data_IF_421865989029
#
_entry.id   IF_421865989029
#
_cell.length_a   1.000
_cell.length_b   1.000
_cell.length_c   1.000
_cell.angle_alpha   90.00
_cell.angle_beta   90.00
_cell.angle_gamma   90.00
#
_symmetry.space_group_name_H-M   'P 1'
#
loop_
_entity.id
_entity.type
_entity.pdbx_description
1 polymer ?
#
# COMPACT_ATOMS: atom_id res chain seq x y z
N UNK A 1 69.41 -9.69 45.92
CA UNK A 1 68.12 -9.26 45.97
C UNK A 1 67.98 -8.16 45.72
N UNK A 2 66.88 -7.76 44.78
CA UNK A 2 65.91 -7.02 44.84
C UNK A 2 64.96 -7.45 43.44
N UNK A 3 63.86 -6.96 43.65
CA UNK A 3 62.40 -7.43 42.87
C UNK A 3 62.36 -6.87 41.75
N UNK A 4 62.09 -7.80 40.58
CA UNK A 4 61.30 -7.51 39.12
C UNK A 4 59.82 -7.30 39.43
N UNK A 5 59.73 -5.92 39.00
CA UNK A 5 57.99 -6.08 39.52
C UNK A 5 57.67 -5.65 38.10
N UNK A 6 56.41 -6.55 37.35
CA UNK A 6 56.05 -6.87 36.34
C UNK A 6 54.78 -6.20 36.40
N UNK A 7 54.21 -5.22 35.52
CA UNK A 7 52.89 -4.50 35.91
C UNK A 7 52.11 -5.01 34.51
N UNK A 8 51.02 -5.68 35.23
CA UNK A 8 50.37 -6.44 34.14
C UNK A 8 49.19 -5.05 34.04
N UNK A 9 48.86 -4.02 33.14
CA UNK A 9 48.16 -3.36 32.93
C UNK A 9 47.19 -4.31 31.96
N UNK A 10 45.90 -4.43 32.29
CA UNK A 10 44.50 -5.04 31.80
C UNK A 10 44.01 -3.99 30.97
N UNK A 11 43.97 -4.09 29.87
CA UNK A 11 43.23 -3.01 29.17
C UNK A 11 41.64 -4.37 28.89
N UNK A 12 40.38 -3.20 29.61
CA UNK A 12 38.77 -3.91 29.38
C UNK A 12 38.88 -3.85 27.97
N UNK A 13 38.59 -5.11 27.72
CA UNK A 13 37.92 -4.84 26.05
C UNK A 13 36.20 -4.35 26.46
N UNK A 14 36.14 -3.16 26.09
CA UNK A 14 35.09 -1.88 26.06
C UNK A 14 34.37 -3.08 24.55
N UNK A 15 33.47 -3.91 24.37
CA UNK A 15 32.42 -4.37 23.65
C UNK A 15 31.23 -3.59 23.97
N UNK A 16 31.12 -2.61 22.45
CA UNK A 16 30.20 -2.15 22.19
C UNK A 16 29.13 -3.37 21.19
N UNK A 17 27.91 -3.88 22.35
CA UNK A 17 27.05 -4.09 21.53
C UNK A 17 25.67 -3.70 20.81
N UNK A 18 26.64 -3.52 19.80
CA UNK A 18 25.25 -3.36 18.66
C UNK A 18 24.52 -3.91 18.85
N UNK A 19 23.07 -3.83 20.02
CA UNK A 19 21.59 -4.48 19.17
C UNK A 19 21.65 -4.32 17.59
N UNK A 20 20.24 -5.09 17.65
CA UNK A 20 20.02 -5.28 16.31
C UNK A 20 18.54 -3.57 15.92
N UNK A 21 19.02 -3.21 15.13
CA UNK A 21 17.95 -2.16 15.19
C UNK A 21 16.81 -2.72 15.01
N UNK A 22 15.66 -2.55 15.43
CA UNK A 22 14.65 -3.04 15.71
C UNK A 22 13.98 -1.31 14.29
N UNK A 23 13.85 -2.52 13.35
CA UNK A 23 12.66 -1.24 12.60
C UNK A 23 11.60 -1.34 13.16
N UNK A 24 10.91 0.44 13.75
CA UNK A 24 10.12 0.43 13.86
C UNK A 24 8.61 -0.16 13.40
N UNK A 25 8.14 -1.11 13.52
CA UNK A 25 7.30 -1.80 12.81
C UNK A 25 5.79 -0.46 12.69
N UNK A 26 6.01 0.32 11.95
CA UNK A 26 4.88 1.47 11.91
C UNK A 26 3.66 0.78 12.37
N UNK A 27 2.74 2.05 13.09
CA UNK A 27 1.81 1.70 13.99
C UNK A 27 0.53 1.01 13.63
N UNK A 28 0.77 0.89 12.25
CA UNK A 28 -0.54 0.29 11.54
C UNK A 28 0.23 -0.85 10.78
N UNK A 29 1.45 -1.97 10.72
CA UNK A 29 1.79 -2.86 9.69
C UNK A 29 0.56 -4.11 10.02
N UNK A 30 -0.32 -4.32 11.20
CA UNK A 30 -0.97 -5.29 11.89
C UNK A 30 -1.97 -5.06 10.77
N UNK A 31 -2.42 -4.19 9.87
CA UNK A 31 -3.11 -4.29 8.49
C UNK A 31 -2.95 -4.63 7.33
N UNK A 32 -1.69 -5.06 7.02
CA UNK A 32 -1.60 -5.39 6.05
C UNK A 32 -1.22 -6.86 5.98
N UNK A 33 -1.62 -7.68 5.33
CA UNK A 33 -1.62 -9.20 5.34
C UNK A 33 -0.03 -10.01 5.42
N UNK A 34 -0.17 -10.70 6.47
CA UNK A 34 1.44 -11.57 6.79
C UNK A 34 1.50 -12.37 5.23
N UNK A 35 2.81 -12.46 4.53
CA UNK A 35 3.38 -12.89 3.56
C UNK A 35 2.59 -14.46 3.59
N UNK A 36 2.21 -14.98 4.41
CA UNK A 36 1.54 -16.70 3.86
C UNK A 36 0.08 -16.36 3.66
N UNK A 37 -0.78 -14.85 3.46
CA UNK A 37 -2.20 -14.71 2.87
C UNK A 37 -1.45 -13.64 1.49
N UNK A 38 -2.86 -13.66 0.88
CA UNK A 38 -3.00 -12.96 -0.33
C UNK A 38 -2.20 -13.31 -1.48
N UNK A 39 -1.50 -14.46 -1.88
CA UNK A 39 -0.77 -14.54 -2.92
C UNK A 39 0.60 -14.68 -3.05
N UNK A 40 1.29 -14.28 -1.19
CA UNK A 40 2.44 -15.14 -1.02
C UNK A 40 3.51 -14.51 -1.29
N UNK A 41 4.66 -14.66 -2.29
CA UNK A 41 5.40 -14.20 -2.49
C UNK A 41 5.01 -12.92 -3.70
N UNK A 42 3.69 -13.16 -4.44
CA UNK A 42 3.15 -11.92 -5.28
C UNK A 42 2.92 -10.99 -4.63
N UNK A 43 3.28 -10.89 -3.40
CA UNK A 43 2.66 -9.18 -3.17
C UNK A 43 4.26 -8.82 -3.10
N UNK A 44 5.07 -9.07 -3.13
CA UNK A 44 6.40 -8.32 -3.11
C UNK A 44 6.72 -8.72 -4.87
N UNK A 45 6.33 -9.15 -5.63
CA UNK A 45 6.51 -9.64 -6.97
C UNK A 45 5.97 -8.30 -7.78
N UNK A 46 7.14 -7.33 -8.32
CA UNK A 46 7.04 -6.57 -9.51
C UNK A 46 6.21 -6.51 -10.63
N UNK A 47 6.76 -7.87 -11.06
CA UNK A 47 6.85 -8.01 -12.51
C UNK A 47 5.54 -8.69 -12.94
N UNK A 48 4.44 -9.06 -12.15
CA UNK A 48 3.06 -9.11 -12.18
C UNK A 48 2.48 -8.72 -13.17
N UNK A 49 1.69 -8.97 -13.63
CA UNK A 49 0.41 -8.35 -14.74
C UNK A 49 -0.67 -7.25 -13.77
N UNK A 50 -1.22 -6.86 -14.10
CA UNK A 50 -2.07 -5.92 -13.64
C UNK A 50 -3.11 -6.19 -13.17
N UNK A 51 -3.69 -7.18 -13.43
CA UNK A 51 -4.80 -7.74 -12.84
C UNK A 51 -4.46 -8.84 -12.24
N UNK A 52 -3.54 -9.15 -11.74
CA UNK A 52 -2.74 -9.76 -10.86
C UNK A 52 -2.36 -8.79 -9.61
N UNK A 53 -2.28 -7.98 -9.88
CA UNK A 53 -1.47 -6.93 -9.20
C UNK A 53 -2.92 -6.41 -8.18
N UNK A 54 -3.66 -6.06 -8.99
CA UNK A 54 -5.48 -5.62 -8.96
C UNK A 54 -6.00 -6.74 -7.84
N UNK A 55 -5.82 -8.11 -8.26
CA UNK A 55 -6.03 -9.04 -7.28
C UNK A 55 -5.70 -9.45 -5.97
N UNK A 56 -4.12 -8.97 -6.15
CA UNK A 56 -3.37 -9.26 -4.53
C UNK A 56 -3.67 -8.15 -3.93
N UNK A 57 -4.09 -6.68 -4.53
CA UNK A 57 -4.08 -5.84 -3.65
C UNK A 57 -5.46 -5.73 -3.26
N UNK A 58 -6.32 -6.15 -3.80
CA UNK A 58 -8.22 -6.36 -3.42
C UNK A 58 -8.09 -7.00 -1.80
N UNK A 59 -7.08 -8.30 -2.30
CA UNK A 59 -7.15 -9.23 -1.01
C UNK A 59 -6.43 -8.58 0.35
N UNK A 60 -5.50 -7.65 -0.07
CA UNK A 60 -4.80 -6.70 1.11
C UNK A 60 -5.44 -5.91 1.53
N UNK A 61 -7.01 -5.01 0.88
CA UNK A 61 -7.19 -3.73 1.31
C UNK A 61 -8.73 -4.88 1.99
N UNK A 62 -8.92 -6.06 1.75
CA UNK A 62 -10.06 -6.75 2.56
C UNK A 62 -9.65 -7.20 3.44
N UNK A 63 -8.30 -7.50 3.91
CA UNK A 63 -7.60 -8.53 5.12
C UNK A 63 -7.80 -6.98 5.83
N UNK A 64 -6.91 -5.75 5.59
CA UNK A 64 -7.00 -4.55 7.02
C UNK A 64 -8.26 -4.17 6.89
N UNK A 65 -9.49 -3.84 6.13
CA UNK A 65 -10.66 -4.15 6.07
C UNK A 65 -11.41 -4.87 7.30
N UNK A 66 -11.23 -6.41 7.10
CA UNK A 66 -11.92 -7.37 8.42
C UNK A 66 -11.31 -7.00 9.17
N UNK A 67 -9.77 -6.92 9.66
CA UNK A 67 -8.87 -6.39 10.92
C UNK A 67 -9.54 -5.53 11.38
N UNK A 68 -9.92 -4.44 10.93
CA UNK A 68 -10.68 -3.14 11.27
C UNK A 68 -12.41 -3.44 11.64
N UNK A 69 -12.57 -4.83 11.73
CA UNK A 69 -14.22 -4.75 11.81
C UNK A 69 -14.82 -4.07 10.24
N UNK A 70 -14.45 -4.70 9.59
CA UNK A 70 -15.06 -3.64 7.63
C UNK A 70 -15.58 -4.43 7.19
N UNK A 71 -16.83 -4.78 6.77
CA UNK A 71 -17.04 -5.41 5.23
C UNK A 71 -16.24 -5.32 4.21
N UNK A 72 -15.86 -6.53 3.67
CA UNK A 72 -15.06 -6.76 2.68
C UNK A 72 -15.41 -5.82 1.21
N UNK A 73 -14.58 -5.59 0.22
CA UNK A 73 -14.79 -5.03 -1.32
C UNK A 73 -14.45 -5.97 -2.06
N UNK A 74 -15.62 -5.57 -3.00
CA UNK A 74 -15.84 -6.77 -4.12
C UNK A 74 -14.99 -5.95 -5.64
N UNK A 75 -13.98 -6.84 -6.58
CA UNK A 75 -13.80 -6.09 -7.34
C UNK A 75 -15.01 -5.28 -8.60
N UNK A 76 -14.76 -4.36 -9.03
CA UNK A 76 -15.68 -4.01 -9.79
C UNK A 76 -15.05 -3.18 -11.35
N UNK A 77 -15.06 -4.07 -12.45
CA UNK A 77 -14.50 -4.02 -13.67
C UNK A 77 -14.66 -2.17 -14.14
N UNK A 78 -15.64 -1.55 -13.92
CA UNK A 78 -15.58 -0.33 -14.28
C UNK A 78 -14.93 0.60 -13.35
N UNK A 79 -14.46 0.11 -12.30
CA UNK A 79 -13.55 0.92 -11.23
C UNK A 79 -12.29 0.82 -11.92
N UNK A 80 -11.53 -0.86 -11.77
CA UNK A 80 -10.78 -1.14 -13.04
C UNK A 80 -10.09 -0.08 -13.87
N UNK A 81 -10.95 -0.03 -14.93
CA UNK A 81 -11.01 0.72 -16.17
C UNK A 81 -10.97 2.32 -15.89
N UNK A 82 -11.53 2.78 -14.85
CA UNK A 82 -11.57 4.03 -14.39
C UNK A 82 -10.21 4.40 -13.79
N UNK A 83 -9.33 3.39 -13.53
CA UNK A 83 -7.91 3.37 -12.75
C UNK A 83 -6.91 3.37 -13.77
N UNK A 84 -7.36 2.63 -14.47
CA UNK A 84 -5.87 2.24 -16.01
C UNK A 84 -5.85 3.52 -17.00
N UNK A 85 -7.15 4.37 -17.01
CA UNK A 85 -7.57 5.60 -17.50
C UNK A 85 -6.76 6.58 -16.84
N UNK A 86 -7.48 7.13 -15.33
CA UNK A 86 -6.32 7.97 -14.63
C UNK A 86 -4.51 7.39 -14.52
N UNK A 87 -4.33 6.34 -14.47
CA UNK A 87 -3.11 5.85 -14.87
C UNK A 87 -2.19 6.71 -15.72
N UNK A 88 -3.05 6.16 -16.91
CA UNK A 88 -2.76 6.90 -18.31
C UNK A 88 -2.59 8.35 -18.40
N UNK A 89 -3.66 8.71 -17.85
CA UNK A 89 -3.44 10.99 -17.84
C UNK A 89 -2.27 11.25 -16.98
N UNK A 90 -2.09 10.62 -16.13
CA UNK A 90 -1.17 10.83 -14.76
C UNK A 90 0.29 10.27 -16.18
N UNK A 91 0.35 9.94 -16.60
CA UNK A 91 1.72 9.32 -17.36
C UNK A 91 1.80 10.95 -18.48
N UNK A 92 0.70 10.63 -19.38
CA UNK A 92 0.51 11.61 -20.49
C UNK A 92 0.77 12.90 -20.19
N UNK A 93 0.05 13.51 -19.05
CA UNK A 93 0.54 14.97 -18.45
C UNK A 93 1.18 14.92 -17.39
N UNK A 94 2.31 14.17 -17.32
CA UNK A 94 3.78 13.87 -16.16
C UNK A 94 3.01 14.43 -14.80
N UNK A 95 1.99 14.46 -14.46
CA UNK A 95 1.45 14.72 -13.05
C UNK A 95 1.19 13.69 -12.36
N UNK A 96 1.92 13.73 -11.23
CA UNK A 96 1.07 12.51 -10.38
C UNK A 96 0.08 13.04 -9.04
N UNK A 97 -1.28 13.21 -9.54
CA UNK A 97 -1.84 14.34 -9.28
C UNK A 97 -3.28 13.54 -8.96
N UNK A 98 -3.86 13.67 -7.79
CA UNK A 98 -5.67 13.53 -7.84
C UNK A 98 -6.17 13.81 -9.19
N UNK A 99 -5.87 15.31 -9.61
CA UNK A 99 -6.33 16.03 -10.70
C UNK A 99 -5.41 16.08 -12.00
N UNK A 100 -4.89 14.88 -12.17
CA UNK A 100 -4.19 14.70 -13.37
C UNK A 100 -4.73 15.19 -14.44
N UNK A 101 -4.17 16.06 -15.61
CA UNK A 101 -5.00 16.33 -17.22
C UNK A 101 -5.96 17.64 -16.74
N UNK A 102 -6.28 18.49 -15.57
CA UNK A 102 -6.92 19.13 -14.72
C UNK A 102 -8.40 18.71 -14.75
N UNK A 103 -8.17 16.96 -14.40
CA UNK A 103 -9.37 16.30 -14.12
C UNK A 103 -9.67 15.79 -12.76
N UNK A 104 -10.83 16.23 -12.12
CA UNK A 104 -10.76 15.26 -11.03
C UNK A 104 -10.86 14.17 -10.82
N UNK A 105 -10.48 14.02 -9.61
CA UNK A 105 -10.63 12.37 -8.98
C UNK A 105 -11.13 11.12 -9.31
N UNK A 106 -12.44 11.89 -9.52
CA UNK A 106 -13.45 10.73 -9.89
C UNK A 106 -14.45 11.37 -11.53
N UNK A 107 -13.34 12.02 -11.79
CA UNK A 107 -13.69 11.76 -13.38
C UNK A 107 -13.89 11.05 -14.81
N UNK A 108 -13.18 9.79 -14.17
CA UNK A 108 -13.31 8.78 -15.13
C UNK A 108 -13.89 7.88 -14.25
N UNK A 109 -14.69 7.75 -13.62
CA UNK A 109 -15.36 7.09 -12.48
C UNK A 109 -16.82 7.17 -12.89
N UNK A 110 -17.25 8.84 -12.76
CA UNK A 110 -18.08 9.05 -13.59
C UNK A 110 -18.59 9.20 -14.90
N UNK A 111 -17.28 9.53 -16.23
CA UNK A 111 -17.45 8.80 -17.25
C UNK A 111 -17.32 7.91 -17.65
N UNK A 112 -17.37 6.90 -16.99
CA UNK A 112 -17.45 5.39 -17.43
C UNK A 112 -18.59 4.56 -17.13
N UNK A 113 -19.57 5.81 -15.91
CA UNK A 113 -21.11 5.36 -15.43
C UNK A 113 -21.02 4.54 -14.46
N UNK A 114 -19.94 4.41 -13.54
CA UNK A 114 -19.99 3.85 -12.67
C UNK A 114 -20.96 4.30 -11.65
N UNK A 115 -21.56 5.84 -11.24
CA UNK A 115 -22.37 6.59 -10.54
C UNK A 115 -23.45 6.00 -10.96
N UNK A 116 -23.84 5.64 -12.10
CA UNK A 116 -25.73 5.09 -12.85
C UNK A 116 -26.27 3.86 -11.06
N UNK A 117 -24.89 3.40 -10.94
CA UNK A 117 -25.35 2.35 -9.86
C UNK A 117 -26.21 2.87 -8.71
N UNK A 118 -27.25 3.28 -7.68
CA UNK A 118 -27.64 3.60 -6.39
C UNK A 118 -27.05 3.52 -5.50
N UNK A 119 -27.28 4.69 -4.82
CA UNK A 119 -26.23 4.48 -3.88
C UNK A 119 -24.55 4.64 -3.96
N UNK A 120 -23.93 4.19 -4.85
CA UNK A 120 -22.10 4.41 -5.14
C UNK A 120 -21.83 5.73 -4.12
N UNK A 121 -20.71 5.42 -3.96
CA UNK A 121 -19.61 5.51 -3.01
C UNK A 121 -18.13 5.47 -3.99
N UNK A 122 -17.13 6.81 -4.27
CA UNK A 122 -15.78 5.94 -4.10
C UNK A 122 -14.94 6.95 -3.78
N UNK A 123 -13.88 6.25 -3.40
CA UNK A 123 -12.28 7.02 -3.08
C UNK A 123 -11.01 6.88 -4.09
N UNK A 124 -10.31 8.22 -3.85
CA UNK A 124 -8.99 7.32 -4.56
C UNK A 124 -7.62 7.35 -4.04
N UNK A 125 -6.95 6.04 -3.76
CA UNK A 125 -5.73 6.37 -3.37
C UNK A 125 -4.80 6.23 -4.34
N UNK A 126 -3.46 6.84 -4.46
CA UNK A 126 -2.56 7.17 -5.76
C UNK A 126 -1.50 6.73 -5.06
N UNK A 127 -0.65 5.87 -6.00
CA UNK A 127 0.98 5.44 -5.26
C UNK A 127 2.15 5.90 -6.35
N UNK A 128 3.30 6.03 -6.16
CA UNK A 128 4.31 6.01 -6.94
C UNK A 128 5.55 5.04 -6.20
N UNK A 129 5.94 3.99 -6.92
CA UNK A 129 7.44 3.60 -6.84
C UNK A 129 7.86 2.66 -7.45
N UNK A 130 9.32 2.83 -7.42
CA UNK A 130 9.89 1.70 -8.83
C UNK A 130 10.57 0.72 -8.02
N UNK A 131 11.39 -0.18 -8.85
CA UNK A 131 11.88 -1.67 -7.76
C UNK A 131 10.98 -2.40 -6.88
N UNK A 132 11.65 -2.77 -5.37
CA UNK A 132 10.69 -2.95 -4.59
C UNK A 132 9.40 -1.97 -3.56
N UNK A 133 10.04 -0.96 -4.01
CA UNK A 133 8.76 0.23 -3.54
C UNK A 133 7.98 0.26 -4.61
N UNK A 134 7.74 -0.29 -5.64
CA UNK A 134 6.79 -0.58 -6.59
C UNK A 134 5.81 -1.43 -6.36
N UNK A 135 6.22 -2.63 -5.21
CA UNK A 135 5.62 -3.93 -4.82
C UNK A 135 4.09 -3.62 -4.27
N UNK A 136 3.67 -4.78 -4.61
CA UNK A 136 1.74 -4.33 -4.10
C UNK A 136 2.04 -4.06 -2.35
N UNK A 137 2.74 -4.87 -1.68
CA UNK A 137 2.64 -5.07 -0.40
C UNK A 137 3.72 -3.66 -0.10
N UNK A 138 4.60 -3.10 -1.14
CA UNK A 138 5.25 -2.00 -0.36
C UNK A 138 4.35 -0.69 -0.34
N UNK A 139 3.04 -0.73 -1.30
CA UNK A 139 2.41 0.27 -1.37
C UNK A 139 1.46 0.14 -0.73
N UNK A 140 1.16 -1.04 -0.15
CA UNK A 140 -0.26 -0.81 0.56
C UNK A 140 0.19 -0.69 2.16
N UNK A 141 1.71 -1.63 2.30
CA UNK A 141 2.16 -0.67 3.54
C UNK A 141 2.60 0.72 3.65
N UNK A 142 2.53 1.78 2.79
CA UNK A 142 2.51 3.07 3.04
C UNK A 142 1.00 3.72 3.18
N UNK A 143 0.28 3.07 2.48
CA UNK A 143 -0.84 3.69 2.24
C UNK A 143 -1.67 3.41 3.94
N UNK A 144 -1.40 2.05 4.27
CA UNK A 144 -1.68 2.23 5.93
C UNK A 144 -1.31 2.54 7.14
N UNK A 145 0.18 3.03 6.56
CA UNK A 145 0.65 4.39 8.23
C UNK A 145 0.70 5.47 7.40
N UNK A 146 -0.40 5.68 6.36
CA UNK A 146 -0.79 7.54 5.93
C UNK A 146 -2.12 7.48 6.16
N UNK A 147 -2.09 8.56 6.78
CA UNK A 147 -4.03 8.62 7.88
C UNK A 147 -4.78 9.40 6.51
N UNK A 148 -4.77 9.85 5.83
CA UNK A 148 -5.34 9.81 4.62
C UNK A 148 -5.76 8.47 3.52
N UNK A 149 -4.77 8.27 3.38
CA UNK A 149 -5.08 6.69 2.76
C UNK A 149 -5.43 5.59 3.36
N UNK A 150 -5.70 5.58 4.62
CA UNK A 150 -5.74 4.59 5.36
C UNK A 150 -7.21 4.86 6.20
N UNK A 151 -7.31 6.09 5.73
CA UNK A 151 -9.27 6.71 6.07
C UNK A 151 -9.51 6.43 5.12
N UNK A 152 -9.28 6.30 3.79
CA UNK A 152 -10.15 5.84 2.63
C UNK A 152 -10.25 4.12 2.41
N UNK A 153 -8.97 3.41 2.52
CA UNK A 153 -8.74 1.82 3.17
C UNK A 153 -10.18 1.54 4.43
N UNK A 154 -10.41 2.23 4.94
CA UNK A 154 -10.88 1.60 6.52
C UNK A 154 -12.13 2.09 6.03
N UNK A 155 -12.79 3.33 5.39
CA UNK A 155 -13.92 4.48 5.43
C UNK A 155 -14.86 2.90 5.59
N UNK A 156 -16.18 3.56 6.56
CA UNK A 156 -17.42 3.40 7.07
C UNK A 156 -17.99 3.30 5.90
N UNK A 157 -18.27 4.52 5.24
CA UNK A 157 -19.75 4.64 4.22
C UNK A 157 -19.24 4.15 2.93
N UNK A 158 -18.04 3.80 2.88
CA UNK A 158 -18.01 2.98 1.42
C UNK A 158 -18.66 1.27 1.37
N UNK A 159 -19.13 0.96 2.34
CA UNK A 159 -20.38 0.17 2.75
C UNK A 159 -21.41 0.21 2.56
N UNK A 160 -22.30 -0.27 1.49
CA UNK A 160 -23.68 -0.41 1.17
C UNK A 160 -23.97 -1.15 0.01
N UNK A 161 -24.77 -1.94 0.04
CA UNK A 161 -25.20 -2.94 -0.74
C UNK A 161 -24.63 -3.54 -1.78
N UNK A 162 -24.01 -4.94 -1.93
CA UNK A 162 -24.10 -5.86 -3.06
C UNK A 162 -23.28 -5.88 -4.31
N UNK A 163 -22.62 -4.32 -4.54
CA UNK A 163 -22.44 -3.71 -5.77
C UNK A 163 -20.85 -2.53 -5.66
N UNK A 164 -19.59 -3.38 -6.13
CA UNK A 164 -18.31 -2.17 -6.19
C UNK A 164 -17.57 -1.56 -5.47
N UNK A 165 -17.05 -1.91 -4.95
CA UNK A 165 -15.65 -0.73 -4.75
C UNK A 165 -14.83 -1.51 -5.06
N UNK A 166 -14.10 -0.70 -5.73
CA UNK A 166 -12.56 -1.07 -6.40
C UNK A 166 -11.91 0.63 -6.07
N UNK A 167 -10.69 0.65 -4.70
CA UNK A 167 -9.59 1.85 -4.62
C UNK A 167 -8.62 1.21 -6.12
N UNK A 168 -8.90 2.41 -6.77
CA UNK A 168 -7.67 2.49 -8.10
C UNK A 168 -6.44 2.26 -7.59
N UNK A 169 -5.76 1.33 -8.55
CA UNK A 169 -4.66 1.17 -8.04
C UNK A 169 -3.84 1.83 -8.89
N UNK A 170 -3.20 3.30 -8.99
CA UNK A 170 -2.11 3.51 -9.81
C UNK A 170 -0.40 2.79 -9.41
N UNK A 171 -0.61 2.47 -10.46
CA UNK A 171 1.32 1.83 -10.61
C UNK A 171 1.75 2.80 -11.59
N UNK A 172 3.17 3.07 -11.13
CA UNK A 172 4.10 2.76 -12.82
C UNK A 172 5.46 2.27 -11.88
N UNK A 173 5.58 1.14 -12.60
CA UNK A 173 7.22 0.97 -12.11
C UNK A 173 7.78 1.32 -14.04
N UNK A 174 8.83 2.65 -13.74
CA UNK A 174 9.97 2.21 -14.48
C UNK A 174 11.16 0.86 -14.17
#
# INVERSE_FOLDING_TARGET
MYLRLTLIASLAAVVLAVGPATASAGSYDYLVAPMTHCGGTQQTNTSLSTGAQESVMLCLHNYARRRAGRAGLRGNSLLYSSSNVKTADMMRCRSFSHNACGRDALYHVKRLGYTRCNSWRAGENIAWGSGSYGSVRAIMTRWVNSTGHRTNILNLRVQGSRRGTAQGILRRSL
#
